data_IF_232330601162
#
_entry.id   IF_232330601162
#
_cell.length_a   1.000
_cell.length_b   1.000
_cell.length_c   1.000
_cell.angle_alpha   90.00
_cell.angle_beta   90.00
_cell.angle_gamma   90.00
#
_symmetry.space_group_name_H-M   'P 1'
#
loop_
_entity.id
_entity.type
_entity.pdbx_description
1 polymer ?
#
# COMPACT_ATOMS: atom_id res chain seq x y z
N UNK A 1 6.71 29.88 40.17
CA UNK A 1 7.57 29.16 38.27
C UNK A 1 5.97 29.19 37.92
N UNK A 2 5.20 29.59 37.07
CA UNK A 2 4.07 29.31 36.89
C UNK A 2 3.39 28.15 35.82
N UNK A 3 2.37 27.48 36.42
CA UNK A 3 1.78 26.38 35.61
C UNK A 3 1.02 26.91 34.78
N UNK A 4 0.85 28.32 34.33
CA UNK A 4 -0.25 28.96 33.44
C UNK A 4 -0.24 28.92 31.82
N UNK A 5 1.44 28.29 31.38
CA UNK A 5 1.05 28.08 30.02
C UNK A 5 0.83 26.82 28.95
N UNK A 6 -0.21 26.07 29.78
CA UNK A 6 -1.42 25.17 29.32
C UNK A 6 -2.28 26.04 28.41
N UNK A 7 -2.65 27.41 29.24
CA UNK A 7 -3.73 28.03 28.27
C UNK A 7 -4.01 28.78 27.29
N UNK A 8 -2.55 28.56 26.64
CA UNK A 8 -2.06 29.45 25.41
C UNK A 8 -2.20 28.55 24.56
N UNK A 9 -2.09 27.06 24.13
CA UNK A 9 -2.83 26.37 23.20
C UNK A 9 -3.73 27.18 22.29
N UNK A 10 -3.32 27.53 21.14
CA UNK A 10 -4.40 27.60 19.89
C UNK A 10 -5.13 26.18 19.72
N UNK A 11 -6.65 26.09 20.23
CA UNK A 11 -7.11 25.25 19.58
C UNK A 11 -7.74 25.30 18.31
N UNK A 12 -7.44 24.72 17.42
CA UNK A 12 -7.96 24.51 15.96
C UNK A 12 -8.70 23.22 15.58
N UNK A 13 -9.72 23.45 15.44
CA UNK A 13 -10.69 22.37 15.08
C UNK A 13 -10.38 21.86 13.41
N UNK A 14 -9.51 20.41 13.74
CA UNK A 14 -9.29 19.81 12.29
C UNK A 14 -10.52 19.23 12.10
N UNK A 15 -10.11 20.38 10.49
CA UNK A 15 -11.93 19.73 9.77
C UNK A 15 -11.10 18.42 8.62
N UNK A 16 -12.49 17.72 8.60
CA UNK A 16 -12.31 16.46 7.54
C UNK A 16 -11.70 16.88 6.04
N UNK A 17 -10.09 16.56 5.61
CA UNK A 17 -10.07 17.53 4.27
C UNK A 17 -10.81 16.96 3.21
N UNK A 18 -11.81 17.16 2.32
CA UNK A 18 -12.74 16.80 1.22
C UNK A 18 -11.65 15.91 0.31
N UNK A 19 -10.68 15.46 0.44
CA UNK A 19 -10.35 14.55 -0.57
C UNK A 19 -10.12 13.15 -0.34
N UNK A 20 -11.23 12.56 -1.30
CA UNK A 20 -11.19 11.52 -1.41
C UNK A 20 -10.18 10.88 -2.41
N UNK A 21 -9.66 9.75 -1.85
CA UNK A 21 -8.81 8.79 -2.64
C UNK A 21 -9.70 8.19 -3.54
N UNK A 22 -9.17 8.39 -4.96
CA UNK A 22 -9.35 7.89 -6.15
C UNK A 22 -9.72 6.31 -6.21
N UNK A 23 -10.48 5.06 -5.97
CA UNK A 23 -10.08 4.00 -6.27
C UNK A 23 -10.86 4.10 -7.54
N UNK A 24 -9.93 2.40 -8.23
CA UNK A 24 -10.11 1.60 -9.84
C UNK A 24 -10.19 1.05 -9.86
N UNK A 25 -11.19 0.23 -9.97
CA UNK A 25 -11.72 -1.07 -9.96
C UNK A 25 -12.35 -1.52 -8.63
N UNK A 26 -12.27 -0.97 -7.78
CA UNK A 26 -12.10 -1.38 -6.22
C UNK A 26 -11.07 -1.64 -5.64
N UNK A 27 -10.18 -1.03 -6.32
CA UNK A 27 -8.58 -0.86 -5.38
C UNK A 27 -7.91 -0.10 -5.92
N UNK A 28 -6.45 0.25 -5.19
CA UNK A 28 -5.79 1.24 -5.77
C UNK A 28 -5.15 1.46 -6.71
N UNK A 29 -5.28 2.62 -7.71
CA UNK A 29 -5.19 2.76 -9.07
C UNK A 29 -4.02 1.98 -9.41
N UNK A 30 -2.59 2.48 -8.62
CA UNK A 30 -1.34 2.30 -9.14
C UNK A 30 -1.35 0.94 -9.09
N UNK A 31 -1.47 -0.04 -8.34
CA UNK A 31 -1.59 -1.43 -7.82
C UNK A 31 -2.76 -2.13 -9.30
N UNK A 32 -3.49 -1.66 -9.38
CA UNK A 32 -4.67 -2.34 -10.20
C UNK A 32 -4.16 -2.07 -11.77
N UNK A 33 -3.55 -0.86 -12.09
CA UNK A 33 -2.99 -0.67 -13.38
C UNK A 33 -1.61 -1.22 -13.75
N UNK A 34 -0.83 -1.60 -12.61
CA UNK A 34 0.20 -2.39 -12.93
C UNK A 34 0.01 -3.80 -12.52
N UNK A 35 -0.62 -4.57 -11.84
CA UNK A 35 -1.18 -5.57 -12.00
C UNK A 35 -2.25 -6.00 -13.59
N UNK A 36 -2.46 -5.22 -14.12
CA UNK A 36 -3.42 -5.16 -15.61
C UNK A 36 -2.38 -5.67 -16.58
N UNK A 37 -1.39 -4.38 -16.22
CA UNK A 37 -0.39 -4.89 -17.50
C UNK A 37 0.69 -5.79 -17.18
N UNK A 38 1.19 -6.50 -15.89
CA UNK A 38 1.94 -7.39 -15.64
C UNK A 38 0.80 -8.81 -16.12
N UNK A 39 -0.18 -8.83 -16.46
CA UNK A 39 -1.30 -10.12 -16.75
C UNK A 39 -1.17 -9.84 -18.15
N UNK A 40 -0.99 -8.91 -18.95
CA UNK A 40 -1.57 -8.12 -20.56
C UNK A 40 -0.03 -8.95 -20.79
N UNK A 41 1.19 -8.72 -19.95
CA UNK A 41 2.59 -9.40 -20.43
C UNK A 41 2.45 -10.59 -20.01
N UNK A 42 1.59 -11.36 -18.71
CA UNK A 42 1.95 -12.76 -19.23
C UNK A 42 1.32 -13.27 -20.04
N UNK A 43 0.10 -12.89 -20.60
CA UNK A 43 -0.64 -13.27 -21.37
C UNK A 43 0.33 -13.72 -22.89
N UNK A 44 1.19 -12.52 -23.08
CA UNK A 44 1.60 -11.85 -24.27
C UNK A 44 2.58 -13.46 -24.20
N UNK A 45 3.88 -13.20 -23.49
CA UNK A 45 4.38 -14.26 -23.39
C UNK A 45 4.07 -15.51 -23.48
N UNK A 46 3.34 -15.85 -22.98
CA UNK A 46 2.42 -17.50 -23.04
C UNK A 46 2.17 -17.78 -23.95
N UNK A 47 1.36 -16.70 -24.83
CA UNK A 47 0.88 -16.66 -26.00
C UNK A 47 1.99 -16.91 -27.80
N UNK A 48 3.52 -16.23 -27.02
CA UNK A 48 4.58 -16.69 -27.67
C UNK A 48 5.29 -18.12 -27.73
N UNK A 49 4.56 -18.15 -27.26
CA UNK A 49 5.81 -19.59 -26.56
C UNK A 49 4.58 -21.05 -26.98
N UNK A 50 3.65 -20.97 -26.78
CA UNK A 50 2.86 -21.74 -27.04
C UNK A 50 1.12 -21.64 -27.95
N UNK A 51 0.41 -21.28 -27.53
CA UNK A 51 -0.57 -20.27 -28.58
C UNK A 51 -1.43 -19.39 -28.16
N UNK A 52 -1.93 -18.48 -28.59
CA UNK A 52 -2.90 -17.19 -28.20
C UNK A 52 -4.38 -18.17 -27.64
N UNK A 53 -4.62 -19.66 -27.38
CA UNK A 53 -5.34 -20.05 -26.90
C UNK A 53 -5.22 -20.40 -25.42
N UNK A 54 -3.55 -20.47 -25.15
CA UNK A 54 -3.30 -20.38 -24.18
C UNK A 54 -3.21 -19.40 -23.21
N UNK A 55 -2.62 -18.28 -23.98
CA UNK A 55 -2.04 -17.17 -23.30
C UNK A 55 -3.24 -16.25 -23.06
N UNK A 56 -4.39 -16.32 -23.88
CA UNK A 56 -5.42 -15.79 -23.52
C UNK A 56 -5.53 -15.96 -22.57
N UNK A 57 -6.92 -17.27 -21.39
CA UNK A 57 -7.56 -17.02 -20.91
C UNK A 57 -6.67 -17.32 -19.80
N UNK A 58 -5.22 -17.75 -19.62
CA UNK A 58 -4.35 -17.64 -18.70
C UNK A 58 -4.07 -16.08 -18.27
N UNK A 59 -3.80 -15.19 -19.10
CA UNK A 59 -3.91 -13.51 -18.97
C UNK A 59 -4.87 -12.95 -18.35
N UNK A 60 -6.54 -13.15 -18.33
CA UNK A 60 -7.16 -13.05 -17.99
C UNK A 60 -7.57 -13.79 -16.95
N UNK A 61 -7.11 -14.74 -16.69
CA UNK A 61 -7.72 -15.22 -15.43
C UNK A 61 -6.81 -14.45 -14.24
N UNK A 62 -5.18 -14.83 -14.54
CA UNK A 62 -4.31 -14.10 -13.67
C UNK A 62 -5.05 -12.34 -13.35
N UNK A 63 -5.44 -11.42 -14.41
CA UNK A 63 -6.06 -10.44 -14.11
C UNK A 63 -7.32 -10.31 -13.10
N UNK A 64 -8.29 -11.44 -13.40
CA UNK A 64 -9.70 -11.34 -12.58
C UNK A 64 -8.77 -11.70 -10.86
N UNK A 65 -8.18 -12.17 -10.92
CA UNK A 65 -7.28 -13.05 -9.36
C UNK A 65 -6.92 -11.74 -8.74
N UNK A 66 -6.25 -11.11 -9.50
CA UNK A 66 -5.91 -9.94 -9.11
C UNK A 66 -6.44 -8.83 -8.75
N UNK A 67 -7.79 -8.27 -9.17
CA UNK A 67 -8.75 -7.75 -8.86
C UNK A 67 -9.42 -7.91 -7.52
N UNK A 68 -9.28 -9.63 -7.98
CA UNK A 68 -10.54 -10.04 -6.14
C UNK A 68 -9.26 -9.48 -5.33
N UNK A 69 -8.07 -9.59 -5.05
CA UNK A 69 -7.42 -9.82 -4.37
C UNK A 69 -7.44 -7.88 -4.13
N UNK A 70 -7.16 -6.97 -4.80
CA UNK A 70 -7.23 -5.69 -4.65
C UNK A 70 -8.59 -5.07 -3.89
N UNK A 71 -9.61 -6.06 -4.21
CA UNK A 71 -10.92 -5.42 -3.80
C UNK A 71 -10.72 -5.88 -2.33
N UNK A 72 -10.41 -7.06 -1.87
CA UNK A 72 -10.11 -7.70 -0.43
C UNK A 72 -9.12 -6.42 0.11
N UNK A 73 -8.13 -6.42 -0.58
CA UNK A 73 -6.96 -5.14 0.16
C UNK A 73 -7.83 -4.27 0.48
N UNK A 74 -8.37 -3.24 -0.92
CA UNK A 74 -9.35 -2.04 -0.19
C UNK A 74 -10.40 -2.16 0.47
N UNK A 75 -11.07 -3.14 0.93
CA UNK A 75 -11.67 -3.38 2.05
C UNK A 75 -11.33 -2.93 3.51
N UNK A 76 -10.32 -3.61 3.19
CA UNK A 76 -9.15 -3.21 4.40
C UNK A 76 -8.32 -1.79 4.91
N UNK A 77 -7.71 -1.55 3.78
CA UNK A 77 -7.23 0.19 3.56
C UNK A 77 -6.93 0.12 1.82
N UNK A 78 -7.44 1.76 2.06
CA UNK A 78 -7.40 2.06 0.31
C UNK A 78 -5.68 2.48 0.26
N UNK A 79 -5.26 2.62 1.16
CA UNK A 79 -3.72 3.16 0.96
C UNK A 79 -2.80 2.06 1.77
N UNK A 80 -3.06 0.92 1.35
CA UNK A 80 -1.94 -0.44 2.30
C UNK A 80 -1.08 -0.43 1.30
N UNK A 81 -1.00 0.23 -0.06
CA UNK A 81 0.63 0.27 -0.64
C UNK A 81 2.01 1.25 -0.21
N UNK A 82 1.36 2.60 0.44
CA UNK A 82 1.53 3.65 1.08
C UNK A 82 2.24 3.02 2.41
N UNK A 83 1.73 2.91 3.24
CA UNK A 83 1.48 2.22 4.59
C UNK A 83 2.72 1.21 4.86
N UNK A 84 2.90 0.30 3.90
CA UNK A 84 3.93 -0.94 3.74
C UNK A 84 4.97 -0.28 3.30
N UNK A 85 5.52 0.39 2.16
CA UNK A 85 6.37 1.22 1.93
C UNK A 85 7.06 1.78 3.02
N UNK A 86 6.32 2.32 3.63
CA UNK A 86 6.79 3.92 4.95
C UNK A 86 7.06 2.63 6.16
N UNK A 87 6.47 1.51 6.07
CA UNK A 87 7.42 0.42 7.59
C UNK A 87 8.41 -0.31 6.46
N UNK A 88 8.21 -0.64 5.52
CA UNK A 88 10.17 -1.21 5.15
C UNK A 88 10.56 0.41 5.64
N UNK A 89 10.77 1.58 4.53
CA UNK A 89 11.51 2.20 4.59
C UNK A 89 11.94 2.54 6.28
N UNK A 90 11.05 2.67 6.94
CA UNK A 90 11.64 3.38 8.60
C UNK A 90 11.87 1.86 9.42
N UNK A 91 11.73 0.46 9.04
CA UNK A 91 12.34 -0.27 9.78
C UNK A 91 12.93 -0.20 10.87
N UNK A 92 14.47 0.26 10.06
CA UNK A 92 15.76 0.35 11.31
C UNK A 92 15.16 1.21 11.89
N UNK A 93 15.26 2.33 11.72
CA UNK A 93 15.17 3.41 12.81
C UNK A 93 13.39 3.60 13.31
N UNK A 94 12.48 2.83 13.10
CA UNK A 94 11.38 3.10 13.72
C UNK A 94 10.90 1.45 13.63
N UNK A 95 11.60 0.24 14.27
CA UNK A 95 10.80 -1.17 14.28
C UNK A 95 9.85 -1.32 14.72
N UNK A 96 8.47 -2.00 14.36
CA UNK A 96 7.08 -2.00 15.01
C UNK A 96 7.45 -2.91 16.02
N UNK A 97 7.20 -2.57 17.13
CA UNK A 97 7.40 -2.96 18.84
C UNK A 97 6.43 -3.87 19.19
N UNK A 98 5.26 -4.35 18.31
CA UNK A 98 4.15 -5.45 18.45
C UNK A 98 4.06 -6.58 18.55
N UNK A 99 5.92 -7.23 18.55
CA UNK A 99 6.27 -8.36 18.60
C UNK A 99 7.46 -9.05 19.98
N UNK A 100 7.57 -9.73 20.34
CA UNK A 100 8.27 -10.44 21.42
C UNK A 100 9.66 -10.21 20.55
N UNK A 101 9.87 -10.34 19.59
CA UNK A 101 11.37 -10.31 19.37
C UNK A 101 11.49 -8.87 18.12
N UNK A 102 11.15 -8.06 18.77
CA UNK A 102 11.27 -7.23 17.96
C UNK A 102 12.32 -6.46 17.97
N UNK A 103 12.81 -6.20 16.45
CA UNK A 103 14.64 -5.79 16.41
C UNK A 103 14.44 -4.34 17.46
N UNK A 104 15.48 -3.95 17.92
CA UNK A 104 15.78 -2.64 18.44
C UNK A 104 16.61 -1.40 17.28
N UNK A 105 15.59 -0.18 17.26
CA UNK A 105 15.77 0.71 16.75
C UNK A 105 17.71 1.03 16.85
N UNK A 106 18.04 1.15 15.54
CA UNK A 106 19.75 1.64 15.36
C UNK A 106 19.78 3.61 15.74
N UNK A 107 19.78 3.98 16.69
CA UNK A 107 20.21 5.85 16.58
C UNK A 107 21.70 5.69 16.18
N UNK A 108 21.58 6.67 15.85
CA UNK A 108 23.19 7.33 15.69
C UNK A 108 23.66 7.84 17.14
N UNK A 109 24.93 7.70 17.11
CA UNK A 109 25.35 7.84 18.45
C UNK A 109 25.77 9.61 18.49
N UNK A 110 24.78 10.34 18.83
CA UNK A 110 25.19 12.27 18.65
C UNK A 110 26.32 12.24 19.86
N UNK A 111 27.83 12.05 19.53
CA UNK A 111 29.16 12.29 20.28
C UNK A 111 29.73 13.51 19.38
#
# INVERSE_FOLDING_TARGET
>A
MSADHRSELTQVTIHAAGVRYLMFMGGERNLVVGGLLISIYLGFITSMRYSVYYGIPLGAGAWAVWISLMRVMALKDPLMSKVVRRSMKYRSYYPARGRLHAPTPSYPDFR
#
